data_IF_036235813764
#
_entry.id   IF_036235813764
#
_cell.length_a   1.000
_cell.length_b   1.000
_cell.length_c   1.000
_cell.angle_alpha   90.00
_cell.angle_beta   90.00
_cell.angle_gamma   90.00
#
_symmetry.space_group_name_H-M   'P 1'
#
loop_
_entity.id
_entity.type
_entity.pdbx_description
1 polymer ?
#
# COMPACT_ATOMS: atom_id res chain seq x y z
N UNK A 1 25.49 -12.46 39.73
CA UNK A 1 26.23 -11.11 38.95
C UNK A 1 24.88 -11.00 37.06
N UNK A 2 24.96 -12.02 36.22
CA UNK A 2 24.17 -12.52 35.66
C UNK A 2 23.20 -12.45 35.63
N UNK A 3 22.01 -13.18 36.34
CA UNK A 3 21.16 -13.02 36.19
C UNK A 3 20.32 -11.48 37.32
N UNK A 4 21.23 -11.34 37.63
CA UNK A 4 20.41 -9.91 38.55
C UNK A 4 20.56 -8.78 37.74
N UNK A 5 21.39 -8.65 36.77
CA UNK A 5 21.52 -7.66 35.54
C UNK A 5 20.11 -8.27 34.82
N UNK A 6 19.86 -9.02 34.40
CA UNK A 6 18.59 -9.53 33.31
C UNK A 6 17.72 -9.22 34.27
N UNK A 7 16.72 -9.30 35.39
CA UNK A 7 16.11 -9.03 36.11
C UNK A 7 15.74 -7.06 36.03
N UNK A 8 17.03 -6.83 35.97
CA UNK A 8 16.68 -5.26 36.58
C UNK A 8 16.67 -4.81 35.33
N UNK A 9 17.38 -5.64 33.91
CA UNK A 9 16.91 -4.92 32.32
C UNK A 9 15.51 -5.53 32.18
N UNK A 10 15.15 -6.21 32.90
CA UNK A 10 13.36 -6.86 32.63
C UNK A 10 12.64 -5.36 33.36
N UNK A 11 12.76 -5.54 34.40
CA UNK A 11 12.38 -4.36 35.15
C UNK A 11 12.01 -2.91 34.39
N UNK A 12 13.19 -2.48 33.98
CA UNK A 12 13.12 -1.19 33.34
C UNK A 12 12.38 -1.16 31.91
N UNK A 13 12.59 -2.22 30.88
CA UNK A 13 11.86 -2.49 29.86
C UNK A 13 10.57 -2.43 30.49
N UNK A 14 9.87 -2.89 31.56
CA UNK A 14 8.80 -3.04 31.91
C UNK A 14 8.02 -1.92 32.27
N UNK A 15 8.33 -1.30 32.97
CA UNK A 15 8.74 0.01 33.51
C UNK A 15 7.89 1.21 32.16
N UNK A 16 8.94 1.10 31.03
CA UNK A 16 9.05 1.90 29.90
C UNK A 16 7.85 1.43 29.09
N UNK A 17 7.54 0.11 29.05
CA UNK A 17 6.45 -0.23 27.95
C UNK A 17 5.03 0.08 28.72
N UNK A 18 5.18 -0.01 30.26
CA UNK A 18 3.61 0.50 31.15
C UNK A 18 3.73 1.42 30.62
N UNK A 19 4.16 2.57 30.94
CA UNK A 19 4.43 4.54 30.35
C UNK A 19 3.66 4.13 28.89
N UNK A 20 4.30 3.41 28.64
CA UNK A 20 3.84 3.68 27.15
C UNK A 20 2.34 3.06 26.64
N UNK A 21 1.77 2.41 27.44
CA UNK A 21 0.29 1.61 27.47
C UNK A 21 -0.66 3.10 27.38
N UNK A 22 -1.78 2.48 26.08
CA UNK A 22 -2.68 3.48 26.08
C UNK A 22 -3.62 3.26 27.39
N UNK A 23 -4.39 4.51 27.14
CA UNK A 23 -5.58 4.60 28.46
C UNK A 23 -6.38 3.19 28.40
N UNK A 24 -6.70 3.03 26.98
CA UNK A 24 -7.55 1.70 26.71
C UNK A 24 -7.18 0.59 27.05
N UNK A 25 -5.78 0.29 27.46
CA UNK A 25 -5.02 -1.04 28.05
C UNK A 25 -3.76 -1.70 26.44
N UNK A 26 -4.19 -1.10 25.01
CA UNK A 26 -3.75 -1.11 23.89
C UNK A 26 -2.11 -0.59 23.63
N UNK A 27 -1.39 -1.26 22.80
CA UNK A 27 0.04 -0.33 22.55
C UNK A 27 -0.19 -0.62 21.02
N UNK A 28 0.39 0.69 20.56
CA UNK A 28 0.36 1.03 19.20
C UNK A 28 1.93 1.32 18.87
N UNK A 29 2.65 0.77 18.35
CA UNK A 29 4.04 1.13 17.64
C UNK A 29 4.04 1.35 16.48
N UNK A 30 5.01 2.12 16.37
CA UNK A 30 4.82 2.64 14.47
C UNK A 30 5.37 1.63 14.27
N UNK A 31 4.92 0.72 12.88
CA UNK A 31 5.81 0.11 12.09
C UNK A 31 6.47 0.94 11.06
N UNK A 32 7.57 0.90 11.18
CA UNK A 32 8.52 1.80 10.32
C UNK A 32 8.38 1.34 8.84
N UNK A 33 7.80 1.13 7.71
CA UNK A 33 7.45 0.64 6.44
C UNK A 33 8.76 1.17 5.39
N UNK A 34 8.62 0.28 4.53
CA UNK A 34 9.20 0.99 3.18
C UNK A 34 8.59 2.64 2.79
N UNK A 35 9.27 3.44 1.66
CA UNK A 35 8.54 4.64 1.40
C UNK A 35 7.18 4.60 0.58
N UNK A 36 7.61 3.28 0.01
CA UNK A 36 6.29 3.11 -1.04
C UNK A 36 4.91 3.55 -0.63
N UNK A 37 4.53 3.37 0.28
CA UNK A 37 2.84 4.58 0.71
C UNK A 37 3.23 5.66 1.07
N UNK A 38 4.33 6.09 1.51
CA UNK A 38 4.27 7.82 1.29
C UNK A 38 4.69 7.88 -0.31
N UNK A 39 5.20 7.56 -1.11
CA UNK A 39 4.95 7.86 -2.57
C UNK A 39 3.78 7.83 -3.11
N UNK A 40 2.91 6.57 -2.44
CA UNK A 40 1.77 6.32 -3.27
C UNK A 40 0.80 7.44 -2.51
N UNK A 41 1.10 8.02 -1.49
CA UNK A 41 -0.22 8.96 -0.86
C UNK A 41 0.34 10.40 -1.26
N UNK A 42 2.06 10.79 -1.34
CA UNK A 42 2.09 11.88 -2.27
C UNK A 42 1.24 11.86 -3.81
N UNK A 43 1.09 11.00 -4.20
CA UNK A 43 0.93 11.08 -5.41
C UNK A 43 -0.99 10.84 -5.63
N UNK A 44 -1.27 10.31 -4.41
CA UNK A 44 -3.34 10.41 -4.04
C UNK A 44 -3.71 11.88 -3.60
N UNK A 45 -2.57 12.71 -3.21
CA UNK A 45 -3.04 13.85 -2.47
C UNK A 45 -2.47 14.79 -3.72
N UNK A 46 -1.10 14.63 -4.50
CA UNK A 46 -1.58 15.88 -6.08
C UNK A 46 -2.10 15.68 -6.71
N UNK A 47 -2.92 13.77 -6.70
CA UNK A 47 -4.00 13.76 -7.67
C UNK A 47 -5.44 14.19 -7.27
N UNK A 48 -5.89 14.77 -6.04
CA UNK A 48 -7.12 15.03 -5.37
C UNK A 48 -7.29 16.46 -4.64
N UNK A 49 -5.44 17.10 -5.42
CA UNK A 49 -5.18 18.72 -4.83
C UNK A 49 -5.67 18.76 -3.46
N UNK A 50 -5.49 18.13 -2.38
CA UNK A 50 -5.45 18.15 -0.63
C UNK A 50 -4.22 18.41 -0.51
N UNK A 51 -4.22 18.62 1.11
CA UNK A 51 -3.36 17.99 2.20
C UNK A 51 -1.73 18.50 1.61
N UNK A 52 -1.12 19.98 1.30
CA UNK A 52 -0.08 20.35 0.71
C UNK A 52 0.53 20.50 1.87
N UNK A 53 0.78 21.05 3.24
CA UNK A 53 1.05 20.77 4.41
C UNK A 53 2.10 19.08 4.51
N UNK A 54 1.05 18.12 4.28
CA UNK A 54 1.30 16.65 4.86
C UNK A 54 2.45 16.32 3.33
N UNK A 55 1.64 16.47 2.42
CA UNK A 55 2.63 16.01 1.06
C UNK A 55 3.99 16.38 1.59
N UNK A 56 4.68 17.88 1.98
CA UNK A 56 5.74 18.18 1.62
C UNK A 56 6.58 17.67 3.35
N UNK A 57 5.44 17.49 4.19
CA UNK A 57 6.31 16.58 5.39
C UNK A 57 6.63 14.90 4.84
N UNK A 58 5.89 14.40 3.86
CA UNK A 58 6.10 13.27 3.16
C UNK A 58 7.22 13.51 2.24
N UNK A 59 7.48 14.20 1.54
CA UNK A 59 8.33 14.34 0.40
C UNK A 59 9.77 14.34 1.27
N UNK A 60 9.88 15.49 2.33
CA UNK A 60 11.00 15.54 3.34
C UNK A 60 11.62 13.93 3.75
N UNK A 61 10.71 13.09 4.31
CA UNK A 61 10.95 11.48 3.99
C UNK A 61 11.46 11.57 3.19
N UNK A 62 10.91 11.29 2.04
CA UNK A 62 11.86 10.40 0.92
C UNK A 62 12.83 11.04 0.07
N UNK A 63 13.01 12.43 0.05
CA UNK A 63 14.13 12.91 -0.32
C UNK A 63 15.15 12.75 0.56
N UNK A 64 14.95 12.73 1.46
CA UNK A 64 16.01 12.47 2.79
C UNK A 64 16.55 10.65 2.93
N UNK A 65 16.06 9.85 2.54
CA UNK A 65 16.22 8.34 2.39
C UNK A 65 16.43 8.14 1.28
N UNK A 66 17.09 8.69 -0.07
CA UNK A 66 17.92 8.42 -0.79
C UNK A 66 19.11 8.32 -0.68
N UNK A 67 19.67 7.24 -0.93
CA UNK A 67 20.81 6.30 -0.87
C UNK A 67 22.34 7.53 -1.78
N UNK A 68 23.36 7.20 -1.34
CA UNK A 68 24.20 7.86 -2.42
C UNK A 68 24.37 7.35 -3.55
N UNK A 69 23.99 6.11 -3.96
CA UNK A 69 23.76 5.75 -5.79
C UNK A 69 22.95 6.16 -6.36
N UNK A 70 22.04 7.58 -5.59
CA UNK A 70 20.84 7.87 -6.31
C UNK A 70 19.43 7.09 -5.87
N UNK A 71 19.71 5.70 -5.46
CA UNK A 71 18.24 4.68 -5.17
C UNK A 71 17.97 5.10 -3.83
N UNK A 72 16.26 4.42 -3.44
CA UNK A 72 16.18 3.83 -2.27
C UNK A 72 15.90 2.53 -2.07
N UNK A 73 15.71 1.96 -0.95
CA UNK A 73 15.88 0.77 -0.67
C UNK A 73 14.66 0.35 0.00
N UNK A 74 14.06 -0.93 0.01
CA UNK A 74 12.79 -1.22 0.57
C UNK A 74 12.77 -1.86 2.19
N UNK A 75 14.33 -2.01 2.57
CA UNK A 75 14.94 -2.54 4.21
C UNK A 75 16.05 -1.56 4.34
N UNK A 76 16.20 -1.41 5.44
CA UNK A 76 17.37 -0.78 5.63
C UNK A 76 18.85 -0.73 6.16
N UNK A 77 18.81 -2.29 5.81
CA UNK A 77 20.31 -3.54 5.43
C UNK A 77 20.17 -3.91 4.23
N UNK A 78 19.31 -2.94 2.99
CA UNK A 78 19.29 -3.26 1.54
C UNK A 78 20.35 -2.51 0.84
N UNK A 79 21.29 -2.94 0.55
CA UNK A 79 22.85 -1.97 0.15
C UNK A 79 22.89 -1.73 -1.29
N UNK A 80 22.25 -2.38 -1.73
CA UNK A 80 22.01 -1.60 -3.34
C UNK A 80 20.98 -0.69 -3.95
N UNK A 81 19.85 -0.58 -2.70
CA UNK A 81 19.03 -0.11 -3.08
C UNK A 81 17.96 -1.47 -4.13
N UNK A 82 16.44 -0.63 -4.18
CA UNK A 82 15.66 -1.60 -4.86
C UNK A 82 15.17 -0.35 -5.94
N UNK A 83 15.25 -1.04 -7.34
CA UNK A 83 14.54 -0.25 -8.89
C UNK A 83 13.19 -0.06 -8.44
N UNK A 84 12.30 -0.73 -8.45
CA UNK A 84 10.95 -0.67 -8.03
C UNK A 84 10.47 0.33 -6.88
N UNK A 85 11.62 0.55 -5.50
CA UNK A 85 10.86 1.73 -4.72
C UNK A 85 12.23 2.98 -5.21
N UNK A 86 13.07 2.85 -6.10
CA UNK A 86 13.81 4.08 -6.84
C UNK A 86 12.70 4.94 -7.86
N UNK A 87 11.97 4.20 -8.64
CA UNK A 87 11.40 4.61 -9.63
C UNK A 87 9.84 5.10 -8.56
N UNK A 88 9.40 4.59 -7.78
CA UNK A 88 8.16 5.07 -7.35
C UNK A 88 8.54 6.20 -6.91
N UNK A 89 9.43 6.47 -5.78
CA UNK A 89 10.42 7.50 -5.15
C UNK A 89 10.47 9.05 -6.29
N UNK A 90 11.48 8.24 -7.10
CA UNK A 90 11.07 9.44 -8.44
C UNK A 90 10.25 10.08 -9.15
N UNK A 91 8.77 9.00 -9.30
CA UNK A 91 7.89 9.57 -9.42
C UNK A 91 7.29 10.26 -8.25
N UNK A 92 7.00 9.74 -7.36
CA UNK A 92 6.34 10.87 -6.18
C UNK A 92 6.66 12.53 -5.83
N UNK A 93 8.42 12.17 -6.24
CA UNK A 93 9.07 13.37 -6.28
C UNK A 93 9.13 14.36 -6.83
N UNK A 94 8.67 13.49 -8.43
CA UNK A 94 8.10 14.74 -10.13
C UNK A 94 6.99 15.09 -10.02
N UNK A 95 6.29 14.29 -9.34
CA UNK A 95 4.55 14.70 -9.43
C UNK A 95 4.18 15.64 -8.01
N UNK A 96 5.07 15.69 -7.08
CA UNK A 96 5.18 16.44 -5.94
C UNK A 96 5.05 18.25 -6.41
N UNK A 97 5.88 18.40 -7.90
CA UNK A 97 5.71 19.36 -8.18
C UNK A 97 6.76 20.65 -7.30
N UNK A 98 7.62 20.57 -6.97
CA UNK A 98 8.84 20.67 -5.87
C UNK A 98 10.07 20.05 -6.45
N UNK A 99 10.10 19.23 -7.05
CA UNK A 99 11.36 18.58 -7.85
C UNK A 99 11.39 18.44 -9.27
N UNK A 100 12.14 19.12 -10.17
CA UNK A 100 12.48 19.25 -11.38
C UNK A 100 13.05 18.10 -12.10
N UNK A 101 13.28 17.53 -13.07
CA UNK A 101 14.69 16.24 -13.51
C UNK A 101 15.68 17.06 -13.38
N UNK A 102 16.39 18.31 -13.58
CA UNK A 102 17.24 18.81 -13.74
C UNK A 102 18.11 18.71 -12.38
N UNK A 103 17.52 18.45 -10.78
CA UNK A 103 17.21 18.43 -9.56
C UNK A 103 18.40 17.52 -9.85
N UNK A 104 20.03 17.90 -8.91
CA UNK A 104 20.87 16.99 -8.75
C UNK A 104 19.92 15.21 -8.19
N UNK A 105 18.83 15.04 -6.70
CA UNK A 105 18.74 13.95 -6.69
C UNK A 105 17.95 13.16 -7.62
N UNK A 106 17.17 13.94 -8.51
CA UNK A 106 16.48 13.33 -9.65
C UNK A 106 17.30 12.83 -10.97
N UNK A 107 18.17 13.48 -11.18
CA UNK A 107 19.70 12.97 -12.35
C UNK A 107 20.46 12.34 -11.55
N UNK A 108 20.54 11.49 -10.37
CA UNK A 108 21.07 10.55 -10.23
C UNK A 108 20.24 9.60 -9.37
N UNK A 109 18.85 9.27 -8.96
CA UNK A 109 18.14 8.14 -9.19
C UNK A 109 17.69 7.94 -11.31
N UNK A 110 17.79 8.75 -11.62
CA UNK A 110 17.39 8.70 -13.48
C UNK A 110 18.68 7.92 -13.75
N UNK A 111 20.05 8.03 -13.37
CA UNK A 111 21.25 7.06 -13.75
C UNK A 111 21.35 6.01 -12.87
N UNK A 112 20.70 5.61 -11.34
CA UNK A 112 20.49 4.26 -10.82
C UNK A 112 19.04 3.67 -11.35
N UNK A 113 18.29 4.24 -12.03
CA UNK A 113 17.40 3.45 -12.49
C UNK A 113 17.68 2.68 -14.28
N UNK A 114 18.52 3.51 -14.86
CA UNK A 114 18.89 2.98 -16.22
C UNK A 114 19.75 1.95 -15.94
N UNK A 115 20.65 2.15 -14.80
CA UNK A 115 21.30 1.53 -14.79
C UNK A 115 20.90 -0.43 -14.48
N UNK A 116 19.92 -0.73 -14.06
CA UNK A 116 19.07 -1.39 -13.44
C UNK A 116 18.35 -1.86 -14.08
N UNK A 117 18.12 -1.40 -15.41
CA UNK A 117 17.27 -2.09 -16.35
C UNK A 117 16.00 -1.25 -16.89
N UNK A 118 15.85 0.02 -16.03
CA UNK A 118 14.85 0.74 -16.30
C UNK A 118 13.25 0.53 -16.20
N UNK A 119 12.68 0.89 -16.47
CA UNK A 119 11.35 0.33 -16.46
C UNK A 119 11.12 -0.92 -16.66
N UNK A 120 11.42 -1.45 -18.41
CA UNK A 120 11.44 -3.09 -18.53
C UNK A 120 11.69 -3.82 -17.18
N UNK A 121 12.17 -4.28 -16.21
CA UNK A 121 12.55 -4.88 -14.96
C UNK A 121 11.69 -4.46 -14.05
N UNK A 122 11.05 -3.02 -14.07
CA UNK A 122 10.21 -3.06 -12.82
C UNK A 122 9.01 -3.40 -12.64
N UNK A 123 8.62 -3.86 -10.96
CA UNK A 123 7.56 -5.19 -11.03
C UNK A 123 6.06 -4.43 -11.31
N UNK A 124 5.25 -5.32 -11.57
CA UNK A 124 4.05 -4.44 -11.73
C UNK A 124 3.47 -3.94 -11.15
N UNK A 125 3.21 -3.79 -9.78
CA UNK A 125 2.65 -3.31 -9.00
C UNK A 125 3.29 -1.72 -9.21
N UNK A 126 4.51 -1.04 -9.66
CA UNK A 126 5.26 -0.26 -10.15
C UNK A 126 4.56 0.42 -11.40
N UNK A 127 4.37 -0.21 -12.26
CA UNK A 127 4.01 -0.27 -13.62
C UNK A 127 2.49 0.24 -13.36
N UNK A 128 1.67 -0.40 -12.72
CA UNK A 128 0.47 0.14 -12.60
C UNK A 128 0.12 1.37 -11.73
N UNK A 129 1.25 1.55 -10.74
CA UNK A 129 1.32 3.08 -10.38
C UNK A 129 1.60 4.10 -11.13
N UNK A 130 1.97 3.93 -12.01
CA UNK A 130 3.34 4.99 -13.21
C UNK A 130 1.94 5.34 -14.36
N UNK A 131 1.23 4.01 -14.35
CA UNK A 131 -0.37 3.99 -15.42
C UNK A 131 -1.01 4.62 -14.77
N UNK A 132 -1.94 4.63 -13.68
CA UNK A 132 -2.73 5.39 -12.40
C UNK A 132 -2.31 7.16 -12.95
N UNK A 133 -1.02 7.49 -13.02
CA UNK A 133 -0.44 8.50 -12.87
C UNK A 133 -0.20 9.26 -14.22
N UNK A 134 -0.55 8.41 -15.47
CA UNK A 134 -0.39 8.68 -16.84
C UNK A 134 1.55 8.68 -17.20
N UNK A 135 2.03 8.11 -16.76
CA UNK A 135 3.25 7.96 -16.83
C UNK A 135 3.72 6.80 -17.31
N UNK A 136 2.56 6.09 -17.78
CA UNK A 136 2.99 4.82 -18.27
C UNK A 136 1.94 4.27 -18.85
N UNK A 137 1.90 3.56 -19.83
CA UNK A 137 0.99 3.10 -21.25
C UNK A 137 0.07 1.97 -20.74
N UNK A 138 -1.01 1.65 -20.31
CA UNK A 138 -1.87 0.46 -20.13
C UNK A 138 -1.84 -0.02 -21.69
N UNK A 139 -1.45 -2.02 -22.08
CA UNK A 139 -1.13 -2.44 -22.80
C UNK A 139 -2.74 -2.49 -23.27
N UNK A 140 -3.02 -3.03 -25.03
CA UNK A 140 -4.18 -2.37 -25.28
C UNK A 140 -4.74 -3.79 -25.14
N UNK A 141 -3.93 -5.00 -25.16
CA UNK A 141 -4.67 -6.63 -24.61
C UNK A 141 -4.94 -6.68 -23.40
N UNK A 142 -4.05 -5.51 -22.06
CA UNK A 142 -4.74 -6.02 -20.81
C UNK A 142 -5.61 -5.86 -20.72
N UNK A 143 -7.00 -6.99 -20.77
CA UNK A 143 -7.82 -6.67 -20.44
C UNK A 143 -8.43 -7.81 -19.10
N UNK A 144 -9.09 -7.23 -18.25
CA UNK A 144 -9.39 -8.63 -17.24
C UNK A 144 -11.03 -8.87 -17.08
N UNK A 145 -11.35 -10.04 -17.52
CA UNK A 145 -12.78 -10.33 -17.62
C UNK A 145 -14.00 -9.81 -16.55
N UNK A 146 -14.80 -8.81 -16.49
CA UNK A 146 -15.22 -8.45 -15.48
C UNK A 146 -16.36 -9.75 -15.13
N UNK A 147 -17.01 -10.41 -15.42
CA UNK A 147 -17.70 -11.60 -15.09
C UNK A 147 -17.31 -12.80 -14.32
N UNK A 148 -16.00 -12.14 -14.15
CA UNK A 148 -14.96 -13.19 -13.17
C UNK A 148 -15.52 -12.77 -11.79
N UNK A 149 -16.15 -11.36 -11.46
CA UNK A 149 -16.37 -11.05 -10.25
C UNK A 149 -18.27 -12.09 -9.80
N UNK A 150 -18.54 -12.18 -11.04
CA UNK A 150 -19.83 -13.12 -11.31
C UNK A 150 -20.10 -14.54 -10.76
N UNK A 151 -18.45 -15.05 -10.96
CA UNK A 151 -18.62 -16.44 -10.67
C UNK A 151 -18.79 -16.90 -9.21
N UNK A 152 -19.38 -17.72 -9.01
CA UNK A 152 -20.11 -18.22 -7.40
C UNK A 152 -19.16 -19.15 -6.53
N UNK A 153 -19.05 -19.06 -5.23
CA UNK A 153 -18.16 -19.68 -4.26
C UNK A 153 -17.54 -21.25 -4.64
N UNK A 154 -18.50 -21.95 -5.22
CA UNK A 154 -18.33 -23.05 -5.69
C UNK A 154 -17.58 -23.50 -7.16
N UNK A 155 -17.25 -22.01 -8.03
CA UNK A 155 -16.62 -22.72 -9.48
C UNK A 155 -15.29 -22.72 -8.48
N UNK A 156 -14.25 -23.14 -9.32
CA UNK A 156 -12.67 -23.66 -9.28
C UNK A 156 -12.13 -22.45 -9.32
N UNK A 157 -12.92 -21.51 -10.09
CA UNK A 157 -11.95 -20.15 -10.64
C UNK A 157 -13.03 -19.18 -10.28
N UNK A 158 -12.74 -18.63 -8.81
CA UNK A 158 -13.58 -17.32 -8.29
C UNK A 158 -12.79 -16.58 -7.35
N UNK A 159 -13.13 -15.62 -7.31
CA UNK A 159 -12.28 -14.49 -6.40
C UNK A 159 -12.13 -14.74 -4.86
N UNK A 160 -13.51 -15.72 -4.66
CA UNK A 160 -13.00 -15.99 -3.09
C UNK A 160 -12.40 -17.24 -2.51
N UNK A 161 -11.54 -17.66 -3.67
CA UNK A 161 -10.20 -18.81 -3.57
C UNK A 161 -8.98 -17.74 -3.21
N UNK A 162 -9.21 -16.38 -3.55
CA UNK A 162 -7.85 -15.68 -3.35
C UNK A 162 -8.25 -15.07 -1.61
N UNK A 163 -6.60 -14.89 -1.19
CA UNK A 163 -6.53 -14.64 0.40
C UNK A 163 -7.35 -13.00 0.08
N UNK A 164 -7.42 -13.18 1.20
CA UNK A 164 -8.83 -11.28 1.49
C UNK A 164 -7.39 -10.16 0.97
N UNK A 165 -6.01 -10.20 1.43
CA UNK A 165 -5.17 -9.68 1.30
C UNK A 165 -5.08 -9.28 -0.46
N UNK A 166 -5.12 -10.33 -0.93
CA UNK A 166 -4.86 -10.19 -2.65
C UNK A 166 -6.55 -9.53 -3.12
N UNK A 167 -7.63 -10.30 -2.54
CA UNK A 167 -8.78 -9.82 -3.48
C UNK A 167 -8.79 -8.10 -3.23
N UNK A 168 -8.71 -7.56 -1.83
CA UNK A 168 -8.96 -6.08 -1.56
C UNK A 168 -7.98 -5.42 -2.53
N UNK A 169 -6.71 -6.04 -2.85
CA UNK A 169 -5.63 -5.16 -3.44
C UNK A 169 -6.31 -5.32 -5.33
N UNK A 170 -6.78 -5.94 -5.54
CA UNK A 170 -6.88 -7.19 -7.06
C UNK A 170 -8.01 -6.15 -7.57
N UNK A 171 -8.96 -6.36 -6.66
CA UNK A 171 -10.48 -5.42 -6.89
C UNK A 171 -10.47 -4.60 -7.60
N UNK A 172 -9.66 -3.27 -7.15
CA UNK A 172 -9.69 -1.74 -6.85
C UNK A 172 -8.47 -1.69 -8.29
N UNK A 173 -7.31 -2.47 -8.58
CA UNK A 173 -6.56 -2.42 -9.51
C UNK A 173 -7.37 -3.10 -11.12
N UNK A 174 -7.90 -4.18 -10.87
CA UNK A 174 -8.55 -4.28 -12.25
C UNK A 174 -9.35 -3.77 -12.82
N UNK A 175 -10.44 -3.14 -12.00
CA UNK A 175 -11.29 -1.82 -12.27
C UNK A 175 -10.24 -0.03 -13.11
N UNK A 176 -9.40 -0.45 -12.26
CA UNK A 176 -8.98 0.90 -12.72
C UNK A 176 -8.52 0.62 -13.91
N UNK A 177 -7.81 -0.34 -14.09
CA UNK A 177 -6.81 -1.20 -15.45
C UNK A 177 -7.90 -1.66 -16.88
N UNK A 178 -9.05 -1.80 -16.45
CA UNK A 178 -9.91 -1.87 -17.17
C UNK A 178 -10.90 -0.82 -17.47
N UNK A 179 -10.61 0.14 -17.48
CA UNK A 179 -11.35 1.90 -17.34
C UNK A 179 -9.66 2.19 -17.90
N UNK A 180 -8.92 1.59 -18.12
CA UNK A 180 -7.84 2.61 -18.66
C UNK A 180 -7.27 4.06 -17.96
N UNK A 181 -7.76 3.82 -16.46
CA UNK A 181 -8.12 5.25 -15.61
C UNK A 181 -6.39 5.75 -15.48
N UNK A 182 -6.41 7.12 -15.66
CA UNK A 182 -5.26 7.60 -15.50
C UNK A 182 -5.47 9.25 -15.02
N UNK A 183 -4.88 9.73 -14.66
CA UNK A 183 -4.93 11.16 -14.25
C UNK A 183 -3.09 12.02 -14.84
N UNK A 184 -3.41 13.12 -15.62
CA UNK A 184 -2.10 13.57 -15.89
C UNK A 184 -1.72 14.49 -15.27
N UNK A 185 -0.50 14.78 -14.71
CA UNK A 185 0.11 15.57 -13.98
C UNK A 185 0.70 16.25 -15.13
N UNK A 186 0.94 17.43 -14.85
CA UNK A 186 1.51 19.29 -15.34
C UNK A 186 3.12 18.70 -15.31
N UNK A 187 3.72 17.62 -15.29
CA UNK A 187 5.16 17.47 -15.26
C UNK A 187 6.16 16.83 -16.42
N UNK A 188 7.25 16.48 -16.38
CA UNK A 188 8.24 16.30 -17.54
C UNK A 188 8.40 14.87 -17.40
N UNK A 189 7.10 14.33 -18.46
CA UNK A 189 7.25 12.47 -18.48
C UNK A 189 8.48 12.44 -19.68
N UNK A 190 8.55 13.07 -19.82
CA UNK A 190 10.31 12.16 -21.03
C UNK A 190 10.93 11.55 -20.62
N UNK A 191 11.20 11.25 -18.96
CA UNK A 191 12.03 10.29 -18.99
C UNK A 191 11.52 8.63 -18.81
N UNK A 192 10.02 9.01 -18.84
CA UNK A 192 9.27 7.62 -18.46
C UNK A 192 9.08 6.78 -20.20
N UNK A 193 8.77 8.40 -21.18
CA UNK A 193 8.10 7.50 -22.27
C UNK A 193 9.49 7.52 -23.36
N UNK A 194 10.57 7.67 -23.23
CA UNK A 194 11.85 7.57 -23.73
C UNK A 194 12.25 6.11 -23.38
N UNK A 195 11.25 5.47 -22.81
CA UNK A 195 12.10 3.44 -21.85
C UNK A 195 11.16 2.68 -22.72
N UNK A 196 11.55 2.01 -23.21
CA UNK A 196 10.68 0.66 -23.94
C UNK A 196 9.34 0.21 -23.33
N UNK A 197 8.32 0.68 -23.65
CA UNK A 197 6.92 -0.65 -23.43
C UNK A 197 6.67 -1.34 -23.54
N UNK A 198 7.56 -2.66 -22.99
CA UNK A 198 7.42 -3.84 -23.14
C UNK A 198 6.23 -4.25 -21.87
N UNK A 199 6.27 -5.85 -22.30
CA UNK A 199 4.98 -6.63 -21.49
C UNK A 199 5.06 -6.42 -20.22
N UNK A 200 3.90 -6.11 -19.71
CA UNK A 200 3.65 -6.07 -17.99
C UNK A 200 3.94 -7.02 -16.97
N UNK A 201 3.82 -8.23 -17.49
CA UNK A 201 4.29 -9.37 -17.23
C UNK A 201 5.69 -9.96 -17.83
N UNK A 202 6.23 -10.34 -16.91
CA UNK A 202 7.44 -11.29 -17.08
C UNK A 202 7.34 -12.53 -17.96
N UNK A 203 8.46 -12.83 -18.67
CA UNK A 203 8.13 -13.92 -19.18
C UNK A 203 8.53 -15.18 -18.78
N UNK A 204 8.62 -15.31 -17.29
CA UNK A 204 8.93 -17.05 -16.80
C UNK A 204 7.21 -17.17 -16.30
N UNK A 205 6.42 -17.29 -16.65
CA UNK A 205 5.29 -17.74 -16.13
C UNK A 205 5.51 -19.60 -16.30
N UNK A 206 5.40 -20.09 -14.77
CA UNK A 206 4.71 -21.41 -15.03
C UNK A 206 3.85 -21.73 -15.58
N UNK A 207 3.13 -23.36 -15.79
CA UNK A 207 2.17 -23.89 -16.06
C UNK A 207 0.54 -23.46 -15.77
N UNK A 208 1.09 -23.56 -14.43
CA UNK A 208 -0.21 -23.23 -13.60
C UNK A 208 -0.67 -21.30 -13.74
N UNK A 209 0.09 -20.70 -13.58
CA UNK A 209 0.01 -19.40 -13.94
C UNK A 209 -1.05 -19.22 -15.48
N UNK A 210 -0.27 -20.07 -16.75
CA UNK A 210 -0.91 -19.72 -17.64
C UNK A 210 -2.31 -20.72 -18.34
N UNK A 211 -2.38 -21.66 -17.20
CA UNK A 211 -3.73 -22.16 -17.19
C UNK A 211 -4.65 -21.76 -16.56
N UNK A 212 -4.44 -20.91 -15.67
CA UNK A 212 -5.46 -19.64 -14.87
C UNK A 212 -5.71 -18.60 -15.53
N UNK A 213 -4.87 -18.33 -16.42
CA UNK A 213 -4.53 -16.68 -16.72
C UNK A 213 -5.59 -17.55 -18.75
N UNK A 214 -5.75 -18.40 -18.96
CA UNK A 214 -6.57 -18.80 -20.18
C UNK A 214 -7.93 -19.14 -19.83
N UNK A 215 -7.94 -19.72 -18.67
CA UNK A 215 -9.35 -20.02 -18.05
C UNK A 215 -9.94 -18.54 -17.80
N UNK A 216 -9.31 -17.62 -17.53
CA UNK A 216 -10.23 -16.18 -17.44
C UNK A 216 -10.04 -15.51 -18.66
N UNK A 217 -9.25 -15.70 -19.66
CA UNK A 217 -9.54 -15.21 -21.28
C UNK A 217 -10.85 -15.75 -21.98
N UNK A 218 -11.57 -17.15 -21.45
CA UNK A 218 -12.87 -17.64 -21.89
C UNK A 218 -13.71 -16.37 -21.96
N UNK A 219 -13.57 -16.58 -20.47
CA UNK A 219 -14.53 -15.15 -19.85
C UNK A 219 -14.81 -13.67 -20.74
N UNK A 220 -14.07 -13.25 -21.28
CA UNK A 220 -13.91 -12.18 -21.78
C UNK A 220 -14.92 -12.25 -23.57
N UNK A 221 -15.20 -13.26 -23.55
CA UNK A 221 -16.14 -13.69 -24.64
C UNK A 221 -17.34 -13.18 -24.76
N UNK A 222 -17.99 -13.30 -22.94
CA UNK A 222 -19.40 -12.94 -22.31
C UNK A 222 -19.73 -11.85 -22.71
N UNK A 223 -21.34 -12.06 -22.74
CA UNK A 223 -22.33 -11.39 -23.15
C UNK A 223 -21.82 -9.29 -22.33
N UNK A 224 -21.28 -8.15 -23.03
CA UNK A 224 -21.46 -7.28 -22.65
C UNK A 224 -22.19 -6.80 -21.23
N UNK A 225 -23.89 -7.05 -21.12
CA UNK A 225 -24.41 -6.95 -20.21
C UNK A 225 -23.87 -7.54 -18.43
N UNK A 226 -23.24 -8.57 -18.88
CA UNK A 226 -22.94 -9.80 -18.20
C UNK A 226 -21.59 -8.83 -17.11
N UNK A 227 -20.18 -8.35 -18.18
CA UNK A 227 -19.59 -7.10 -18.11
C UNK A 227 -19.76 -6.36 -17.47
N UNK A 228 -20.97 -5.21 -17.71
CA UNK A 228 -21.73 -4.31 -16.59
C UNK A 228 -22.35 -4.77 -15.25
N UNK A 229 -22.98 -6.23 -15.70
CA UNK A 229 -23.02 -6.66 -14.15
C UNK A 229 -21.99 -7.01 -13.10
N UNK A 230 -20.70 -7.44 -13.96
CA UNK A 230 -19.64 -8.07 -12.93
C UNK A 230 -18.75 -6.47 -12.51
N UNK A 231 -18.91 -5.29 -12.97
CA UNK A 231 -18.45 -4.15 -12.65
C UNK A 231 -19.14 -3.66 -11.09
N UNK A 232 -20.55 -3.78 -11.44
CA UNK A 232 -21.28 -3.47 -10.13
C UNK A 232 -21.18 -4.84 -8.84
N UNK A 233 -20.61 -5.90 -9.60
CA UNK A 233 -20.57 -6.50 -8.29
C UNK A 233 -18.83 -6.03 -7.52
N UNK A 234 -17.86 -6.13 -8.00
CA UNK A 234 -16.48 -5.58 -8.27
C UNK A 234 -16.56 -4.41 -7.16
N UNK A 235 -17.68 -3.13 -7.55
CA UNK A 235 -17.91 -2.08 -6.65
C UNK A 235 -18.31 -2.43 -5.37
N UNK A 236 -19.28 -3.41 -5.56
CA UNK A 236 -20.00 -3.71 -4.11
C UNK A 236 -18.88 -4.65 -3.38
N UNK A 237 -18.24 -5.72 -4.14
CA UNK A 237 -17.31 -6.27 -3.04
C UNK A 237 -16.36 -5.27 -2.51
N UNK A 238 -15.87 -4.20 -2.96
CA UNK A 238 -15.08 -3.41 -2.48
C UNK A 238 -15.56 -2.53 -1.26
N UNK A 239 -16.99 -2.10 -1.84
CA UNK A 239 -17.34 -0.88 -1.19
C UNK A 239 -18.22 -1.76 0.51
N UNK A 240 -18.26 -2.68 0.36
CA UNK A 240 -18.78 -3.92 1.58
C UNK A 240 -17.55 -3.91 2.85
N UNK A 241 -16.34 -3.96 2.08
CA UNK A 241 -15.17 -3.66 2.80
C UNK A 241 -14.42 -2.41 2.77
N UNK A 242 -14.85 -1.24 3.23
CA UNK A 242 -14.26 0.53 3.78
C UNK A 242 -15.06 -0.30 5.52
N UNK A 243 -13.17 0.08 6.14
CA UNK A 243 -14.03 0.42 7.26
C UNK A 243 -14.29 1.34 8.08
N UNK A 244 -14.80 1.63 9.45
CA UNK A 244 -15.64 2.72 9.64
C UNK A 244 -14.44 4.02 9.55
N UNK A 245 -12.98 3.82 9.13
CA UNK A 245 -12.84 4.36 9.56
C UNK A 245 -12.27 5.56 8.01
N UNK A 246 -12.85 4.90 6.66
CA UNK A 246 -13.08 4.82 5.17
C UNK A 246 -11.72 4.14 4.32
N UNK A 247 -11.08 3.25 5.56
CA UNK A 247 -9.88 2.35 4.41
C UNK A 247 -10.45 1.01 3.82
N UNK A 248 -9.88 0.98 2.74
CA UNK A 248 -10.00 -0.35 2.09
C UNK A 248 -9.12 -2.08 3.32
N UNK A 249 -10.27 -2.15 4.26
CA UNK A 249 -9.50 -3.22 4.49
C UNK A 249 -8.53 -3.06 5.52
N UNK A 250 -8.34 -1.98 6.46
CA UNK A 250 -7.63 -1.21 6.96
C UNK A 250 -6.08 -1.85 6.44
N UNK A 251 -6.08 -1.49 4.78
CA UNK A 251 -4.78 -1.59 4.18
C UNK A 251 -4.27 0.53 3.40
N UNK A 252 -3.33 0.94 3.76
CA UNK A 252 -3.19 2.01 2.82
C UNK A 252 -3.16 1.70 1.34
N UNK A 253 -2.36 0.55 1.10
CA UNK A 253 -2.32 0.22 -0.09
C UNK A 253 -3.16 -0.04 -1.06
N UNK A 254 -4.24 -0.79 0.00
CA UNK A 254 -5.09 -1.50 -1.02
C UNK A 254 -6.23 0.02 -0.71
N UNK A 255 -6.28 0.86 -0.33
CA UNK A 255 -7.13 2.20 0.04
C UNK A 255 -6.83 3.29 -1.16
N UNK A 256 -5.38 3.24 -1.50
CA UNK A 256 -5.06 4.02 -2.68
C UNK A 256 -5.02 3.95 -4.03
N UNK A 257 -5.65 2.42 -4.24
CA UNK A 257 -5.80 1.56 -5.71
C UNK A 257 -7.66 1.96 -5.04
N UNK A 258 -8.26 1.88 -4.07
CA UNK A 258 -9.83 2.10 -4.35
C UNK A 258 -10.29 3.39 -4.63
N UNK A 259 -9.14 4.58 -4.09
CA UNK A 259 -9.33 5.92 -4.48
C UNK A 259 -9.29 6.03 -5.93
N UNK A 260 -8.18 5.42 -6.86
CA UNK A 260 -8.36 5.54 -7.98
C UNK A 260 -9.07 4.25 -8.97
N UNK A 261 -9.59 3.52 -8.19
CA UNK A 261 -10.79 3.07 -8.72
C UNK A 261 -12.29 3.36 -8.58
N UNK A 262 -12.83 4.13 -7.81
CA UNK A 262 -14.00 5.13 -7.63
C UNK A 262 -13.83 6.08 -8.54
N UNK A 263 -12.54 6.68 -9.04
CA UNK A 263 -12.76 7.80 -9.61
C UNK A 263 -12.71 7.24 -11.23
N UNK A 264 -12.46 6.24 -11.45
CA UNK A 264 -12.45 5.36 -12.43
C UNK A 264 -13.92 5.00 -13.00
N UNK A 265 -14.53 4.31 -11.88
CA UNK A 265 -16.16 4.22 -11.69
C UNK A 265 -16.77 5.55 -12.05
N UNK A 266 -16.10 6.78 -11.84
CA UNK A 266 -16.83 8.04 -12.30
C UNK A 266 -17.49 8.89 -11.29
N UNK A 267 -16.71 8.31 -9.88
CA UNK A 267 -16.69 8.84 -8.47
C UNK A 267 -16.00 10.49 -8.88
N UNK A 268 -16.54 11.46 -8.03
CA UNK A 268 -16.14 13.20 -8.22
C UNK A 268 -14.94 12.71 -7.09
N UNK A 269 -13.74 13.94 -7.26
CA UNK A 269 -12.65 13.52 -5.98
C UNK A 269 -13.35 14.00 -4.66
N UNK A 270 -14.25 14.93 -4.90
CA UNK A 270 -14.98 15.32 -3.58
C UNK A 270 -15.52 14.64 -2.97
N UNK A 271 -16.28 13.28 -3.34
CA UNK A 271 -16.69 12.19 -3.10
C UNK A 271 -17.03 11.68 -1.23
N UNK A 272 -18.04 12.06 -0.40
CA UNK A 272 -17.60 11.23 0.96
C UNK A 272 -16.77 10.34 1.04
N UNK A 273 -17.15 9.38 0.24
CA UNK A 273 -16.41 8.03 0.44
C UNK A 273 -14.58 7.82 0.24
N UNK A 274 -14.17 8.86 -1.05
CA UNK A 274 -12.76 9.25 -1.18
C UNK A 274 -12.37 10.17 -0.04
N UNK A 275 -12.99 11.41 0.12
CA UNK A 275 -12.22 11.89 1.69
C UNK A 275 -12.60 11.25 2.98
N UNK A 276 -12.82 10.24 2.94
CA UNK A 276 -13.07 9.69 4.31
C UNK A 276 -12.02 8.89 3.77
N UNK A 277 -11.61 7.83 2.96
CA UNK A 277 -10.75 7.30 2.45
C UNK A 277 -9.57 7.89 2.90
N UNK A 278 -9.37 9.47 2.39
CA UNK A 278 -7.77 10.04 2.42
C UNK A 278 -7.71 10.19 3.88
N UNK A 279 -8.48 10.76 4.61
CA UNK A 279 -8.35 10.39 6.39
C UNK A 279 -8.29 9.31 6.86
N UNK A 280 -8.53 8.86 6.97
CA UNK A 280 -8.63 7.27 7.56
C UNK A 280 -6.95 6.81 6.95
N UNK A 281 -6.61 6.81 5.49
CA UNK A 281 -4.78 6.42 5.58
C UNK A 281 -4.17 8.00 6.22
N UNK A 282 -4.93 8.37 6.53
CA UNK A 282 -4.02 9.77 6.99
C UNK A 282 -3.86 9.67 8.56
N UNK A 283 -4.83 8.98 9.15
CA UNK A 283 -5.12 8.32 10.42
C UNK A 283 -3.61 7.54 10.25
N UNK A 284 -3.32 7.07 9.96
CA UNK A 284 -2.06 6.24 9.92
C UNK A 284 -0.70 6.63 9.45
N UNK A 285 -0.60 7.93 9.75
CA UNK A 285 0.52 8.55 9.62
C UNK A 285 1.17 8.55 10.97
N UNK A 286 2.51 8.78 10.70
CA UNK A 286 3.16 8.93 11.99
C UNK A 286 4.55 10.04 12.07
N UNK A 287 4.68 10.47 12.84
CA UNK A 287 5.79 11.71 12.48
C UNK A 287 7.18 10.64 12.95
N UNK A 288 8.40 11.00 11.91
CA UNK A 288 9.96 10.23 12.20
C UNK A 288 10.43 11.20 11.73
N UNK A 289 12.29 10.67 12.71
CA UNK A 289 13.44 12.12 12.36
C UNK A 289 13.34 12.57 10.98
N UNK A 290 13.19 11.79 9.63
CA UNK A 290 12.70 12.28 8.85
C UNK A 290 11.63 13.07 7.83
N UNK A 291 10.70 12.73 8.73
CA UNK A 291 9.24 13.41 8.37
C UNK A 291 8.32 12.65 8.41
N UNK A 292 7.24 12.60 7.61
CA UNK A 292 6.07 11.79 8.01
C UNK A 292 6.04 10.79 7.37
N UNK A 293 5.56 9.17 7.86
CA UNK A 293 5.43 7.90 7.26
C UNK A 293 3.99 7.45 7.45
N UNK A 294 3.65 6.85 5.88
CA UNK A 294 2.10 6.35 6.25
C UNK A 294 2.81 4.47 6.58
N UNK A 295 2.17 4.37 7.72
CA UNK A 295 1.74 3.35 7.77
C UNK A 295 1.18 2.23 6.41
N UNK A 296 1.46 0.66 6.40
CA UNK A 296 0.68 0.12 5.30
C UNK A 296 -0.79 -0.01 6.01
N UNK A 297 -0.81 -0.64 7.41
CA UNK A 297 -1.73 -0.95 8.19
C UNK A 297 -1.45 -0.48 9.72
N UNK A 298 -2.60 -0.87 10.82
CA UNK A 298 -1.92 -0.31 12.42
C UNK A 298 -2.09 -1.89 12.71
N UNK A 299 -1.13 -1.75 13.77
CA UNK A 299 -1.06 -3.23 14.13
C UNK A 299 -0.77 -3.16 15.81
N UNK A 300 -1.57 -2.45 16.30
CA UNK A 300 -2.20 -1.97 17.34
C UNK A 300 -2.36 -3.46 18.46
N UNK A 301 -3.39 -4.18 17.70
CA UNK A 301 -3.98 -5.42 17.78
C UNK A 301 -2.74 -7.03 18.41
N UNK A 302 -1.83 -6.64 17.37
CA UNK A 302 -1.01 -7.28 16.79
C UNK A 302 0.05 -6.74 18.03
N UNK A 303 0.49 -5.42 18.49
CA UNK A 303 1.26 -4.82 19.37
C UNK A 303 0.61 -5.55 20.90
N UNK A 304 -0.32 -5.08 20.84
CA UNK A 304 -1.05 -5.67 22.54
C UNK A 304 -0.74 -7.25 22.80
N UNK A 305 -1.22 -7.72 21.81
CA UNK A 305 -1.37 -9.61 22.01
C UNK A 305 -0.06 -10.08 22.16
N UNK A 306 1.25 -9.36 21.59
CA UNK A 306 2.46 -9.67 21.32
C UNK A 306 2.97 -9.15 22.82
N UNK A 307 2.89 -7.78 23.35
CA UNK A 307 3.17 -7.37 24.34
C UNK A 307 2.68 -7.93 25.38
N UNK A 308 1.81 -8.38 25.72
CA UNK A 308 0.88 -8.87 27.20
C UNK A 308 1.45 -10.44 27.24
N UNK A 309 1.69 -11.15 25.72
CA UNK A 309 2.36 -12.76 25.85
C UNK A 309 4.02 -12.24 26.64
N UNK A 310 4.69 -11.44 25.91
CA UNK A 310 6.19 -11.34 26.07
C UNK A 310 6.17 -11.00 27.77
N UNK A 311 5.59 -9.67 27.88
CA UNK A 311 5.63 -9.33 29.50
C UNK A 311 5.47 -10.86 30.81
N UNK A 312 4.71 -11.26 30.10
CA UNK A 312 4.06 -12.39 31.32
C UNK A 312 5.07 -13.61 31.04
N UNK A 313 5.68 -13.95 29.99
CA UNK A 313 7.16 -14.56 29.83
C UNK A 313 8.08 -14.31 30.57
N UNK A 314 7.97 -12.60 30.59
CA UNK A 314 9.35 -12.19 31.22
C UNK A 314 9.27 -12.29 32.99
N UNK A 315 7.53 -12.92 32.94
CA UNK A 315 7.28 -12.86 35.04
C UNK A 315 6.06 -12.41 35.64
N UNK A 316 6.28 -10.90 34.18
CA UNK A 316 5.07 -10.17 34.52
C UNK A 316 3.70 -10.84 35.43
N UNK A 317 3.48 -11.04 36.56
CA UNK A 317 1.51 -11.29 36.40
C UNK A 317 0.80 -11.32 36.19
N UNK A 318 -0.28 -12.27 35.35
CA UNK A 318 -1.50 -11.94 35.20
C UNK A 318 -2.46 -11.02 35.75
N UNK A 319 -2.29 -11.21 36.95
CA UNK A 319 -3.27 -10.11 37.61
C UNK A 319 -2.44 -8.55 37.92
N UNK A 320 -1.68 -7.95 36.96
CA UNK A 320 -0.83 -6.99 36.78
C UNK A 320 -1.74 -6.28 36.15
N UNK A 321 -2.29 -4.99 37.02
CA UNK A 321 -2.89 -4.23 35.91
C UNK A 321 -2.84 -3.85 34.33
N UNK A 322 -1.52 -3.31 34.22
CA UNK A 322 -1.27 -3.69 32.70
C UNK A 322 -1.74 -4.58 32.12
N UNK A 323 -1.30 -6.27 32.46
CA UNK A 323 -1.85 -6.81 31.80
C UNK A 323 -3.33 -7.11 31.56
N UNK A 324 -3.52 -6.81 32.44
CA UNK A 324 -5.24 -7.08 32.34
C UNK A 324 -5.88 -6.04 31.80
N UNK A 325 -5.36 -5.04 31.51
CA UNK A 325 -5.82 -3.54 30.48
C UNK A 325 -6.10 -4.04 29.04
N UNK A 326 -4.40 -4.84 28.94
CA UNK A 326 -4.16 -5.50 27.41
C UNK A 326 -4.99 -6.39 27.15
N UNK A 327 -5.22 -7.19 28.04
CA UNK A 327 -6.63 -8.05 27.92
C UNK A 327 -7.96 -8.21 27.44
N UNK A 328 -8.19 -7.32 28.48
CA UNK A 328 -9.31 -6.78 28.39
C UNK A 328 -9.70 -5.85 26.71
N UNK A 329 -8.94 -4.91 26.51
CA UNK A 329 -8.39 -4.35 25.01
C UNK A 329 -8.83 -5.39 24.20
N UNK A 330 -7.78 -6.86 24.24
CA UNK A 330 -7.76 -7.91 22.81
C UNK A 330 -9.42 -8.49 23.08
N UNK A 331 -10.18 -8.57 24.05
CA UNK A 331 -10.87 -9.48 24.50
C UNK A 331 -12.46 -9.08 23.26
N UNK A 332 -12.29 -7.11 23.93
CA UNK A 332 -13.34 -6.07 23.24
C UNK A 332 -12.91 -6.20 21.57
N UNK A 333 -11.72 -6.69 21.14
CA UNK A 333 -11.21 -6.75 19.70
C UNK A 333 -11.40 -8.20 19.16
N UNK A 334 -12.19 -9.13 19.77
CA UNK A 334 -12.13 -10.31 19.34
C UNK A 334 -13.85 -9.93 18.31
N UNK A 335 -13.50 -10.44 16.93
CA UNK A 335 -14.88 -10.92 16.83
C UNK A 335 -15.87 -11.90 16.70
N UNK A 336 -16.73 -11.86 17.38
CA UNK A 336 -17.61 -12.84 17.49
C UNK A 336 -17.75 -13.58 15.80
N UNK A 337 -17.62 -14.84 15.71
CA UNK A 337 -18.18 -15.13 14.41
C UNK A 337 -19.44 -15.48 14.09
#
# INVERSE_FOLDING_TARGET
MQRQLVQNNIHERFNILSALQSKNGSWNFNFEGPILTDCFMIMVLRSLNMEAKVLKKLLKRVVSLQNENGSWSIYSDEKNGNLSASIQAYTAMLISGEYSRNDVPMKRAEAFIMANGGLKKAHFMTKMILALNGLYTYPSYLYFPMTYFLLPPFMPLNMYNCSNYARVHMTPMIIAMNKKFSIKHPVDSSFFMQQPHESWFREDRDYWTNYFIEGIKSLALTPLHLHKAGYKSAEKLMLDRIEENGTLYSYASASFYMIYALMALGYKKEHPIIQKAVKGILDYATETRNGLHIQNSPSTVWDTALLSYVLQEAGVSDNHPTIIKANRYLLQKQQSR
#
